data_IF_847251981062
#
_entry.id   IF_847251981062
#
_cell.length_a   1.000
_cell.length_b   1.000
_cell.length_c   1.000
_cell.angle_alpha   90.00
_cell.angle_beta   90.00
_cell.angle_gamma   90.00
#
_symmetry.space_group_name_H-M   'P 1'
#
loop_
_entity.id
_entity.type
_entity.pdbx_description
1 polymer ?
#
# COMPACT_ATOMS: atom_id res chain seq x y z
N UNK A 1 -18.25 25.01 19.96
CA UNK A 1 -16.77 24.18 20.21
C UNK A 1 -16.48 22.94 18.93
N UNK A 2 -15.24 23.21 18.56
CA UNK A 2 -14.67 22.57 17.69
C UNK A 2 -14.22 21.28 18.63
N UNK A 3 -14.82 20.37 18.07
CA UNK A 3 -14.84 18.65 18.15
C UNK A 3 -13.48 19.01 17.69
N UNK A 4 -12.33 18.15 17.91
CA UNK A 4 -11.22 18.06 16.89
C UNK A 4 -11.37 16.57 16.18
N UNK A 5 -11.07 16.96 14.85
CA UNK A 5 -11.45 16.07 13.78
C UNK A 5 -10.94 14.86 14.19
N UNK A 6 -12.06 13.97 14.26
CA UNK A 6 -11.41 12.32 14.84
C UNK A 6 -10.25 11.95 14.16
N UNK A 7 -9.27 11.28 14.59
CA UNK A 7 -8.07 10.67 14.12
C UNK A 7 -8.32 9.94 12.52
N UNK A 8 -9.41 9.04 13.21
CA UNK A 8 -9.72 8.07 11.71
C UNK A 8 -10.19 8.87 10.20
N UNK A 9 -10.75 9.95 10.57
CA UNK A 9 -11.12 10.73 9.15
C UNK A 9 -9.94 11.30 8.88
N UNK A 10 -8.88 11.95 9.85
CA UNK A 10 -7.71 12.73 9.09
C UNK A 10 -6.53 11.50 8.39
N UNK A 11 -6.38 10.82 9.20
CA UNK A 11 -5.94 9.75 8.27
C UNK A 11 -6.40 9.12 7.59
N UNK A 12 -7.80 8.88 7.58
CA UNK A 12 -8.10 8.35 5.73
C UNK A 12 -7.68 9.75 4.71
N UNK A 13 -8.08 11.04 5.24
CA UNK A 13 -8.22 11.93 4.04
C UNK A 13 -6.59 12.41 3.84
N UNK A 14 -5.38 12.26 4.44
CA UNK A 14 -4.51 12.18 3.97
C UNK A 14 -3.40 11.28 3.53
N UNK A 15 -4.52 10.28 3.20
CA UNK A 15 -3.75 9.06 2.86
C UNK A 15 -4.64 9.05 1.14
N UNK A 16 -5.71 9.60 1.08
CA UNK A 16 -6.46 9.68 -0.14
C UNK A 16 -5.85 11.02 -1.32
N UNK A 17 -5.49 11.87 -0.32
CA UNK A 17 -4.58 12.98 -0.85
C UNK A 17 -3.43 12.52 -1.01
N UNK A 18 -2.67 11.92 -0.48
CA UNK A 18 -1.35 11.55 -0.90
C UNK A 18 -1.28 10.59 -1.95
N UNK A 19 -2.26 9.93 -2.18
CA UNK A 19 -2.99 8.90 -3.52
C UNK A 19 -2.68 9.86 -4.31
N UNK A 20 -3.92 10.74 -4.34
CA UNK A 20 -3.91 11.38 -5.90
C UNK A 20 -3.21 12.51 -5.85
N UNK A 21 -2.25 13.15 -4.96
CA UNK A 21 -0.84 13.76 -5.54
C UNK A 21 -0.33 12.73 -6.46
N UNK A 22 0.01 11.95 -5.97
CA UNK A 22 1.03 10.30 -6.32
C UNK A 22 -0.16 10.39 -8.16
N UNK A 23 -1.01 9.82 -8.35
CA UNK A 23 -1.41 9.66 -9.42
C UNK A 23 -1.28 10.69 -10.19
N UNK A 24 -1.31 11.97 -10.05
CA UNK A 24 -1.43 13.40 -10.91
C UNK A 24 -0.01 13.09 -11.53
N UNK A 25 1.06 12.85 -10.43
CA UNK A 25 2.43 12.67 -11.23
C UNK A 25 2.63 11.18 -11.73
N UNK A 26 2.03 10.14 -11.55
CA UNK A 26 2.11 8.86 -12.13
C UNK A 26 1.59 8.80 -13.60
N UNK A 27 0.68 9.19 -13.85
CA UNK A 27 -0.44 9.55 -15.17
C UNK A 27 0.42 9.22 -16.12
N UNK A 28 1.67 9.99 -16.27
CA UNK A 28 2.44 10.19 -17.53
C UNK A 28 3.36 8.93 -17.74
N UNK A 29 2.96 7.63 -17.10
CA UNK A 29 4.19 6.63 -16.74
C UNK A 29 3.40 5.45 -17.34
N UNK A 30 1.86 5.43 -18.09
CA UNK A 30 1.18 4.63 -18.30
C UNK A 30 0.17 3.49 -17.39
N UNK A 31 0.82 4.07 -16.64
CA UNK A 31 0.05 2.64 -15.69
C UNK A 31 -1.15 3.51 -14.86
N UNK A 32 -2.47 2.92 -14.64
CA UNK A 32 -3.63 3.14 -13.93
C UNK A 32 -3.00 2.57 -12.39
N UNK A 33 -4.27 3.37 -11.77
CA UNK A 33 -4.08 3.00 -10.54
C UNK A 33 -4.01 1.86 -9.51
N UNK A 34 -4.46 0.80 -10.13
CA UNK A 34 -4.68 -0.58 -9.54
C UNK A 34 -3.11 -0.96 -9.92
N UNK A 35 -2.54 -0.59 -11.55
CA UNK A 35 -1.08 -1.47 -11.95
C UNK A 35 -0.12 -0.79 -10.80
N UNK A 36 -0.01 0.65 -10.70
CA UNK A 36 1.10 1.27 -9.68
C UNK A 36 0.87 0.81 -8.09
N UNK A 37 0.23 -0.05 -7.70
CA UNK A 37 -0.40 0.11 -6.55
C UNK A 37 0.32 -1.38 -6.46
N UNK A 38 -0.04 -2.01 -7.48
CA UNK A 38 0.72 -3.47 -7.31
C UNK A 38 2.15 -3.50 -7.09
N UNK A 39 2.77 -2.76 -8.08
CA UNK A 39 4.54 -2.38 -8.58
C UNK A 39 5.03 -2.31 -6.95
N UNK A 40 4.33 -1.04 -6.23
CA UNK A 40 5.10 -0.58 -4.97
C UNK A 40 4.45 -1.45 -3.90
N UNK A 41 3.27 -2.04 -3.96
CA UNK A 41 3.36 -3.06 -2.71
C UNK A 41 3.99 -4.20 -3.27
N UNK A 42 3.81 -4.58 -4.08
CA UNK A 42 4.88 -5.61 -4.26
C UNK A 42 6.65 -5.76 -4.31
N UNK A 43 6.99 -4.66 -4.26
CA UNK A 43 8.64 -4.01 -4.36
C UNK A 43 8.47 -4.12 -2.21
N UNK A 44 7.61 -3.91 -1.68
CA UNK A 44 7.62 -4.17 -0.68
C UNK A 44 8.01 -5.61 0.08
N UNK A 45 7.35 -6.31 -0.64
CA UNK A 45 6.52 -7.36 -0.11
C UNK A 45 7.08 -8.55 -1.07
N UNK A 46 8.18 -8.81 -2.23
CA UNK A 46 8.34 -9.85 -3.08
C UNK A 46 8.21 -11.18 -1.81
N UNK A 47 8.03 -12.11 -3.55
CA UNK A 47 7.41 -13.47 -2.75
C UNK A 47 5.92 -13.46 -1.75
N UNK A 48 5.77 -12.53 -1.87
CA UNK A 48 4.29 -12.39 -0.81
C UNK A 48 3.21 -13.61 -1.88
N UNK A 49 2.32 -14.25 -1.38
CA UNK A 49 1.06 -14.72 -1.75
C UNK A 49 0.11 -13.80 -2.64
N UNK A 50 0.02 -14.64 -3.63
CA UNK A 50 -1.54 -14.06 -4.18
C UNK A 50 -2.27 -12.99 -3.22
N UNK A 51 -3.13 -13.94 -2.32
CA UNK A 51 -3.71 -13.64 -1.55
C UNK A 51 -3.80 -13.17 -0.62
N UNK A 52 -1.98 -13.23 -0.31
CA UNK A 52 -1.76 -11.94 1.08
C UNK A 52 -1.51 -10.54 0.44
N UNK A 53 -1.28 -10.89 -1.08
CA UNK A 53 -1.16 -9.23 -2.04
C UNK A 53 -2.72 -8.90 -1.90
N UNK A 54 -3.69 -9.09 -2.04
CA UNK A 54 -4.96 -9.27 -2.44
C UNK A 54 -5.51 -8.40 -0.96
N UNK A 55 -5.34 -8.79 0.43
CA UNK A 55 -5.46 -8.32 1.45
C UNK A 55 -4.87 -7.04 1.59
N UNK A 56 -3.59 -6.88 1.83
CA UNK A 56 -2.94 -5.81 1.50
C UNK A 56 -3.77 -4.50 0.66
N UNK A 57 -3.91 -5.00 -0.94
CA UNK A 57 -4.28 -3.85 -1.76
C UNK A 57 -6.27 -3.74 -1.47
N UNK A 58 -6.98 -4.58 -0.47
CA UNK A 58 -8.16 -4.77 -0.37
C UNK A 58 -8.92 -5.00 -1.51
N UNK A 59 -8.40 -5.76 -2.56
CA UNK A 59 -9.36 -5.78 -3.96
C UNK A 59 -9.60 -7.42 -3.93
N UNK A 60 -10.92 -7.92 -4.70
CA UNK A 60 -11.13 -9.84 -4.49
C UNK A 60 -9.77 -9.96 -5.26
N UNK A 61 -9.95 -11.34 -4.71
CA UNK A 61 -8.85 -12.15 -5.77
C UNK A 61 -8.94 -12.21 -7.22
N UNK A 62 -10.38 -12.28 -7.75
CA UNK A 62 -10.23 -12.34 -9.16
C UNK A 62 -9.91 -10.74 -9.76
N UNK A 63 -10.24 -9.92 -9.19
CA UNK A 63 -9.90 -8.40 -9.40
C UNK A 63 -7.92 -8.34 -9.45
N UNK A 64 -7.57 -9.03 -8.26
CA UNK A 64 -5.85 -8.84 -8.42
C UNK A 64 -5.34 -10.02 -9.80
N UNK A 65 -6.34 -10.78 -9.95
CA UNK A 65 -5.67 -11.66 -10.77
C UNK A 65 -5.53 -10.85 -12.23
N UNK A 66 -6.48 -10.31 -12.80
CA UNK A 66 -6.37 -9.48 -13.86
C UNK A 66 -5.76 -8.29 -13.75
N UNK A 67 -5.13 -7.76 -12.71
CA UNK A 67 -4.25 -6.80 -12.32
C UNK A 67 -2.70 -7.10 -13.23
N UNK A 68 -2.99 -8.53 -12.46
CA UNK A 68 -1.51 -9.34 -12.55
C UNK A 68 -1.28 -9.91 -13.92
N UNK A 69 -2.19 -10.34 -14.66
CA UNK A 69 -2.41 -10.85 -15.75
C UNK A 69 -2.19 -9.70 -16.93
N UNK A 70 -1.98 -8.31 -16.77
CA UNK A 70 -2.12 -7.55 -17.38
C UNK A 70 -0.36 -7.21 -16.90
N UNK A 71 0.46 -7.05 -15.64
CA UNK A 71 1.49 -6.31 -15.61
C UNK A 71 2.66 -7.69 -16.26
N UNK A 72 1.82 -8.83 -16.32
CA UNK A 72 2.87 -9.86 -16.90
C UNK A 72 2.97 -9.84 -18.05
N UNK A 73 1.76 -9.32 -18.78
CA UNK A 73 1.96 -9.44 -20.65
C UNK A 73 3.09 -8.44 -20.81
N UNK A 74 3.29 -6.94 -19.36
CA UNK A 74 3.98 -6.31 -19.70
C UNK A 74 5.15 -6.57 -19.48
N UNK A 75 5.61 -7.43 -18.74
CA UNK A 75 6.87 -8.25 -18.62
C UNK A 75 7.29 -7.83 -17.30
N UNK A 76 6.97 -6.82 -16.25
CA UNK A 76 7.31 -6.25 -15.00
C UNK A 76 6.60 -7.42 -13.90
N UNK A 77 6.05 -8.04 -13.90
CA UNK A 77 5.57 -9.66 -12.47
C UNK A 77 6.04 -10.59 -13.07
N UNK A 78 6.19 -11.52 -11.96
CA UNK A 78 6.52 -12.84 -12.28
C UNK A 78 5.60 -13.49 -11.71
N UNK A 79 4.85 -14.58 -12.04
CA UNK A 79 3.86 -15.56 -10.87
C UNK A 79 4.86 -16.67 -10.56
N UNK A 80 5.22 -16.94 -9.47
CA UNK A 80 5.71 -18.59 -9.03
C UNK A 80 4.93 -19.68 -8.43
N UNK A 81 5.33 -20.82 -8.80
CA UNK A 81 4.09 -21.38 -8.14
C UNK A 81 5.19 -21.82 -6.95
N UNK A 82 4.63 -22.04 -5.91
CA UNK A 82 4.60 -22.25 -4.12
C UNK A 82 5.52 -23.78 -4.29
N UNK A 83 6.72 -23.93 -3.67
CA UNK A 83 7.57 -25.27 -3.95
C UNK A 83 6.46 -26.15 -3.46
N UNK A 84 5.74 -26.17 -2.59
CA UNK A 84 5.14 -27.32 -1.85
C UNK A 84 3.82 -27.31 -2.39
N UNK A 85 3.36 -26.25 -2.42
CA UNK A 85 1.71 -25.84 -2.77
C UNK A 85 1.22 -25.49 -3.71
N UNK A 86 0.92 -26.50 -4.60
CA UNK A 86 0.58 -26.41 -5.76
C UNK A 86 -0.69 -25.23 -6.30
N UNK A 87 -1.04 -24.81 -5.01
CA UNK A 87 -2.71 -23.64 -5.19
C UNK A 87 -2.11 -22.05 -4.96
N UNK A 88 -0.69 -22.21 -4.60
CA UNK A 88 -0.31 -21.35 -4.02
C UNK A 88 0.28 -20.40 -5.36
N UNK A 89 0.50 -19.48 -5.15
CA UNK A 89 1.26 -17.95 -6.51
C UNK A 89 2.07 -17.43 -5.66
N UNK A 90 3.39 -17.10 -5.95
CA UNK A 90 4.31 -16.18 -5.15
C UNK A 90 4.57 -14.79 -5.94
N UNK A 91 4.56 -14.02 -5.67
CA UNK A 91 4.62 -13.07 -6.62
C UNK A 91 5.91 -12.16 -6.57
N UNK A 92 6.45 -12.27 -7.74
CA UNK A 92 7.99 -11.38 -7.82
C UNK A 92 7.88 -10.05 -8.96
N UNK A 93 8.45 -9.27 -8.93
CA UNK A 93 9.49 -8.70 -9.86
C UNK A 93 10.06 -8.84 -10.78
N UNK A 94 9.80 -8.91 -11.94
CA UNK A 94 10.99 -9.19 -12.82
C UNK A 94 12.08 -8.00 -13.05
N UNK A 95 12.88 -8.20 -13.30
CA UNK A 95 14.26 -6.66 -13.69
C UNK A 95 14.36 -5.80 -14.42
N UNK A 96 12.84 -6.48 -15.37
CA UNK A 96 12.54 -5.18 -16.57
C UNK A 96 11.78 -3.89 -15.40
N UNK A 97 10.97 -4.18 -14.39
CA UNK A 97 10.31 -3.30 -13.82
C UNK A 97 10.98 -2.56 -12.89
N UNK A 98 12.37 -2.88 -12.67
CA UNK A 98 13.26 -1.94 -12.14
C UNK A 98 13.23 -0.16 -12.51
N UNK A 99 12.83 0.12 -13.74
CA UNK A 99 13.44 1.27 -14.45
C UNK A 99 11.90 2.21 -13.83
N UNK A 100 10.51 1.23 -14.05
CA UNK A 100 9.59 1.76 -13.53
C UNK A 100 9.26 2.23 -11.75
N UNK A 101 10.16 1.37 -11.72
CA UNK A 101 9.47 1.32 -9.52
C UNK A 101 10.53 2.63 -9.26
N UNK A 102 11.88 2.82 -9.95
CA UNK A 102 12.68 4.21 -9.63
C UNK A 102 11.44 5.15 -10.15
N UNK A 103 11.20 5.53 -10.88
CA UNK A 103 10.32 6.36 -11.58
C UNK A 103 9.20 6.62 -10.24
N UNK A 104 8.67 5.48 -10.06
CA UNK A 104 7.58 5.60 -8.68
C UNK A 104 8.17 5.62 -7.71
N UNK A 105 9.18 5.47 -7.05
CA UNK A 105 10.15 5.89 -5.97
C UNK A 105 10.23 7.48 -5.75
N UNK A 106 10.80 7.95 -6.92
CA UNK A 106 11.19 9.58 -7.15
C UNK A 106 9.64 9.92 -6.88
N UNK A 107 8.27 10.00 -7.52
CA UNK A 107 7.25 10.71 -7.70
C UNK A 107 7.03 10.74 -6.02
N UNK A 108 6.80 9.41 -5.10
CA UNK A 108 6.70 9.08 -3.92
C UNK A 108 7.46 9.95 -3.01
N UNK A 109 8.72 10.08 -3.41
CA UNK A 109 9.59 11.08 -2.53
C UNK A 109 8.88 12.43 -2.41
N UNK A 110 9.14 12.49 -4.12
CA UNK A 110 7.96 13.87 -4.01
C UNK A 110 7.01 14.10 -3.37
N UNK A 111 6.22 13.21 -3.39
CA UNK A 111 5.14 13.63 -3.19
C UNK A 111 5.03 13.76 -1.16
N UNK A 112 5.80 12.91 -1.23
CA UNK A 112 6.14 12.84 0.85
C UNK A 112 6.79 14.01 1.32
N UNK A 113 7.93 14.80 0.06
CA UNK A 113 8.12 15.85 0.96
C UNK A 113 7.57 17.86 0.93
N UNK A 114 6.39 16.75 -0.10
CA UNK A 114 5.08 18.08 -0.27
C UNK A 114 4.59 18.37 1.33
N UNK A 115 3.81 16.34 1.42
CA UNK A 115 3.23 16.58 2.33
C UNK A 115 3.60 16.91 3.73
N UNK A 116 5.14 16.43 3.51
CA UNK A 116 5.82 17.00 5.06
C UNK A 116 5.88 18.86 4.88
N UNK A 117 5.78 19.56 4.27
CA UNK A 117 6.60 21.01 4.38
C UNK A 117 5.47 21.24 5.25
N UNK A 118 6.70 22.52 6.18
CA UNK A 118 6.71 22.85 6.93
C UNK A 118 6.80 22.46 8.59
N UNK A 119 7.10 21.05 8.61
CA UNK A 119 7.17 20.20 9.61
C UNK A 119 9.59 20.04 9.49
N UNK A 120 9.64 20.81 10.64
CA UNK A 120 11.11 20.30 11.08
C UNK A 120 11.35 18.34 10.91
N UNK A 121 12.67 18.44 10.63
CA UNK A 121 12.88 17.12 10.79
C UNK A 121 12.67 16.84 12.08
N UNK A 122 13.20 16.63 13.21
CA UNK A 122 12.46 15.94 14.35
C UNK A 122 10.79 15.38 14.86
N UNK A 123 10.26 16.48 14.14
CA UNK A 123 8.14 16.73 14.18
C UNK A 123 8.22 15.29 12.89
N UNK A 124 9.17 15.49 11.82
CA UNK A 124 8.82 14.46 10.55
C UNK A 124 9.20 12.84 11.31
N UNK A 125 10.27 12.90 12.16
CA UNK A 125 10.59 11.60 12.44
C UNK A 125 9.71 10.75 14.18
N UNK A 126 9.08 12.02 14.55
CA UNK A 126 8.50 11.55 15.46
C UNK A 126 6.74 11.10 15.08
N UNK A 127 6.19 11.79 14.13
CA UNK A 127 5.69 11.23 12.87
C UNK A 127 5.34 10.06 12.59
N UNK A 128 6.60 9.64 11.86
CA UNK A 128 7.03 8.36 11.67
C UNK A 128 7.14 7.05 12.81
N UNK A 129 7.46 7.35 13.80
CA UNK A 129 7.47 6.77 15.18
C UNK A 129 6.33 6.55 15.97
N UNK A 130 5.26 7.72 15.44
CA UNK A 130 3.60 7.59 16.32
C UNK A 130 2.99 6.35 15.34
N UNK A 131 3.03 7.02 13.50
CA UNK A 131 2.19 6.09 12.73
C UNK A 131 2.69 4.50 13.08
N UNK A 132 4.18 4.18 13.50
CA UNK A 132 4.74 2.85 13.41
C UNK A 132 3.91 2.14 14.45
N UNK A 133 3.99 2.71 15.73
CA UNK A 133 3.28 2.56 16.76
C UNK A 133 1.87 1.86 16.67
N UNK A 134 1.51 3.09 16.29
CA UNK A 134 0.05 2.64 15.93
C UNK A 134 -0.84 1.90 14.50
N UNK A 135 0.19 2.01 14.16
CA UNK A 135 0.18 0.26 12.69
C UNK A 135 0.25 -1.11 13.75
N UNK A 136 1.65 -1.12 14.31
CA UNK A 136 2.20 -2.22 15.39
C UNK A 136 0.73 -2.70 16.46
N UNK A 137 -0.16 -1.60 17.08
CA UNK A 137 -1.06 -2.37 17.61
C UNK A 137 -2.24 -2.57 17.38
N UNK A 138 -2.39 -1.81 15.94
CA UNK A 138 -3.93 -1.87 14.82
C UNK A 138 -3.60 -3.26 14.54
N UNK A 139 -2.25 -4.07 13.75
CA UNK A 139 -2.25 -5.02 13.60
C UNK A 139 -2.00 -6.19 14.44
N UNK A 140 -1.79 -6.14 15.33
CA UNK A 140 -2.04 -7.01 16.92
C UNK A 140 -3.30 -7.27 17.12
N UNK A 141 -4.09 -6.49 17.49
CA UNK A 141 -5.92 -6.35 17.83
C UNK A 141 -6.73 -6.72 16.53
N UNK A 142 -6.29 -6.57 15.36
CA UNK A 142 -7.02 -6.77 14.14
C UNK A 142 -7.01 -8.69 13.88
N UNK A 143 -5.74 -9.23 14.59
CA UNK A 143 -5.72 -10.88 15.14
C UNK A 143 -6.37 -11.39 15.85
N UNK A 144 -7.21 -10.62 16.90
CA UNK A 144 -8.13 -10.96 17.85
C UNK A 144 -9.67 -11.05 17.35
N UNK A 145 -10.31 -11.94 17.88
CA UNK A 145 -11.80 -11.65 17.95
C UNK A 145 -12.32 -10.66 18.77
N UNK A 146 -13.41 -9.98 17.84
CA UNK A 146 -14.28 -8.53 18.43
C UNK A 146 -14.93 -9.50 19.94
N UNK A 147 -15.09 -8.71 20.41
CA UNK A 147 -15.37 -9.01 21.97
C UNK A 147 -17.14 -8.20 22.39
N UNK A 148 -18.47 -8.61 21.95
CA UNK A 148 -19.63 -8.23 22.13
C UNK A 148 -19.57 -6.99 23.36
N UNK A 149 -18.21 -6.68 23.79
CA UNK A 149 -18.97 -5.71 25.46
C UNK A 149 -18.07 -4.53 24.32
N UNK A 150 -17.48 -4.59 23.47
CA UNK A 150 -16.56 -3.85 22.87
C UNK A 150 -17.96 -2.63 21.70
N UNK A 151 -19.05 -3.15 21.76
CA UNK A 151 -20.15 -2.69 20.57
C UNK A 151 -20.87 -1.92 21.84
N UNK A 152 -21.00 -1.86 22.49
CA UNK A 152 -21.83 -0.83 23.46
C UNK A 152 -21.30 0.48 23.61
N UNK A 153 -20.27 1.28 23.27
CA UNK A 153 -19.91 2.28 23.80
C UNK A 153 -19.27 2.98 22.29
N UNK A 154 -20.56 3.08 21.01
CA UNK A 154 -20.84 3.70 20.14
C UNK A 154 -21.60 5.33 20.31
#
# INVERSE_FOLDING_TARGET
MNSPSPIGFLLHDVARLLRKRFEQRAASLGFTRSQWQVLVHLAKNEGIHQAGLADILEVEPITLVRILDKLEGRGLVQRRQHPTDRRAWLLYLTPEAHPSLALLRAIGETTRSEALSGLAEPDRDKLIETLTLMKGNLLEVCSLPVTDQETSHG
#
